data_IF_951233866291
#
_entry.id   IF_951233866291
#
_cell.length_a   1.000
_cell.length_b   1.000
_cell.length_c   1.000
_cell.angle_alpha   90.00
_cell.angle_beta   90.00
_cell.angle_gamma   90.00
#
_symmetry.space_group_name_H-M   'P 1'
#
loop_
_entity.id
_entity.type
_entity.pdbx_description
1 polymer ?
#
# COMPACT_ATOMS: atom_id res chain seq x y z
N UNK A 1 -10.06 13.05 -4.38
CA UNK A 1 -11.20 14.20 -5.22
C UNK A 1 -11.39 15.16 -3.70
N UNK A 2 -10.69 16.55 -4.23
CA UNK A 2 -10.31 17.55 -3.02
C UNK A 2 -12.01 18.25 -3.05
N UNK A 3 -12.49 18.01 -3.10
CA UNK A 3 -13.66 18.77 -3.93
C UNK A 3 -15.12 17.80 -3.20
N UNK A 4 -15.24 16.91 -3.25
CA UNK A 4 -16.26 15.75 -2.75
C UNK A 4 -16.25 16.43 -0.80
N UNK A 5 -17.19 16.47 -0.84
CA UNK A 5 -17.70 16.67 0.78
C UNK A 5 -17.20 18.18 1.41
N UNK A 6 -16.43 18.84 1.16
CA UNK A 6 -16.50 20.15 1.71
C UNK A 6 -17.11 21.44 0.73
N UNK A 7 -17.82 21.37 0.48
CA UNK A 7 -18.72 22.39 -0.19
C UNK A 7 -19.14 23.50 0.64
N UNK A 8 -18.59 24.39 0.09
CA UNK A 8 -18.86 25.64 1.24
C UNK A 8 -17.93 26.04 2.75
N UNK A 9 -17.03 25.16 3.27
CA UNK A 9 -16.04 25.24 3.62
C UNK A 9 -15.11 26.13 3.41
N UNK A 10 -14.19 26.72 4.49
CA UNK A 10 -12.91 27.15 4.26
C UNK A 10 -11.72 26.61 3.74
N UNK A 11 -12.48 24.56 3.82
CA UNK A 11 -11.11 23.77 3.86
C UNK A 11 -11.00 23.79 1.94
N UNK A 12 -12.40 23.43 1.51
CA UNK A 12 -12.16 23.70 0.19
C UNK A 12 -11.38 24.29 -0.99
N UNK A 13 -11.09 25.51 -0.31
CA UNK A 13 -10.33 26.94 -0.46
C UNK A 13 -8.80 26.85 -0.34
N UNK A 14 -8.57 26.17 1.05
CA UNK A 14 -7.22 25.66 0.94
C UNK A 14 -6.24 25.60 0.62
N UNK A 15 -6.41 24.18 -0.07
CA UNK A 15 -5.59 23.71 -1.10
C UNK A 15 -5.18 25.51 -2.12
N UNK A 16 -5.85 25.35 -2.99
CA UNK A 16 -6.14 26.70 -3.76
C UNK A 16 -5.32 27.73 -2.70
N UNK A 17 -5.55 28.36 -2.25
CA UNK A 17 -4.94 29.32 -1.12
C UNK A 17 -3.49 29.32 -0.81
N UNK A 18 -2.97 27.81 -0.96
CA UNK A 18 -1.56 27.55 -0.48
C UNK A 18 -0.99 27.34 -2.03
N UNK A 19 -1.86 27.37 -3.11
CA UNK A 19 -1.04 27.07 -4.45
C UNK A 19 -0.94 25.87 -4.84
N UNK A 20 -2.13 24.89 -4.43
CA UNK A 20 -2.11 23.53 -4.57
C UNK A 20 -2.99 23.09 -6.08
N UNK A 21 -2.87 22.25 -6.86
CA UNK A 21 -3.17 22.54 -7.71
C UNK A 21 -4.70 22.04 -7.53
N UNK A 22 -5.27 22.06 -8.49
CA UNK A 22 -7.09 21.87 -8.25
C UNK A 22 -7.18 20.67 -8.89
N UNK A 23 -7.92 19.76 -8.77
CA UNK A 23 -8.00 18.21 -8.94
C UNK A 23 -9.36 17.91 -9.11
N UNK A 24 -9.68 16.96 -10.45
CA UNK A 24 -11.14 16.38 -10.67
C UNK A 24 -10.79 14.80 -11.21
N UNK A 25 -11.94 14.23 -10.84
CA UNK A 25 -11.51 13.04 -12.01
C UNK A 25 -12.94 11.89 -11.30
N UNK A 26 -12.93 10.57 -12.10
CA UNK A 26 -13.80 10.03 -12.13
C UNK A 26 -13.62 8.34 -12.15
N UNK A 27 -14.21 7.69 -11.90
CA UNK A 27 -14.02 5.97 -11.92
C UNK A 27 -14.85 5.64 -13.41
N UNK A 28 -14.38 5.07 -14.22
CA UNK A 28 -15.15 4.72 -15.63
C UNK A 28 -16.45 3.43 -15.23
N UNK A 29 -16.18 2.68 -14.67
CA UNK A 29 -17.00 1.50 -14.09
C UNK A 29 -16.69 1.12 -13.00
N UNK A 30 -15.76 1.36 -11.76
CA UNK A 30 -15.33 1.34 -10.70
C UNK A 30 -16.68 1.10 -9.32
N UNK A 31 -17.28 -0.15 -9.11
CA UNK A 31 -18.27 -0.14 -8.25
C UNK A 31 -17.69 -0.64 -6.63
N UNK A 32 -16.42 -0.45 -6.73
CA UNK A 32 -16.30 -1.04 -5.37
C UNK A 32 -16.32 -0.04 -4.19
N UNK A 33 -16.29 0.03 -2.78
CA UNK A 33 -15.97 0.82 -2.29
C UNK A 33 -17.49 1.95 -2.06
N UNK A 34 -18.27 1.51 -2.65
CA UNK A 34 -19.48 2.65 -2.70
C UNK A 34 -19.27 3.83 -3.46
N UNK A 35 -18.00 3.14 -4.48
CA UNK A 35 -18.03 4.59 -5.89
C UNK A 35 -18.85 3.45 -6.54
N UNK A 36 -19.38 4.50 -7.67
CA UNK A 36 -20.71 4.45 -8.65
C UNK A 36 -19.76 4.54 -9.67
N UNK A 37 -19.71 3.70 -10.63
CA UNK A 37 -19.40 4.08 -12.26
C UNK A 37 -19.30 4.84 -12.57
N UNK A 38 -19.02 5.71 -13.49
CA UNK A 38 -19.43 6.95 -14.62
C UNK A 38 -20.38 6.26 -15.79
N UNK A 39 -20.12 5.32 -16.51
CA UNK A 39 -20.28 4.70 -17.42
C UNK A 39 -21.40 3.61 -16.54
N UNK A 40 -23.01 3.73 -17.47
CA UNK A 40 -24.14 2.98 -17.00
C UNK A 40 -24.27 2.63 -18.65
N UNK A 41 -24.60 0.96 -18.22
CA UNK A 41 -24.70 0.02 -19.66
C UNK A 41 -26.36 0.08 -20.01
N UNK A 42 -26.68 0.79 -18.98
CA UNK A 42 -28.53 0.60 -19.00
C UNK A 42 -28.70 2.45 -19.56
N UNK A 43 -28.03 3.10 -19.76
CA UNK A 43 -27.77 4.08 -20.52
C UNK A 43 -28.04 4.06 -22.44
N UNK A 44 -29.20 4.81 -22.93
CA UNK A 44 -29.13 4.88 -24.52
C UNK A 44 -28.27 5.65 -25.12
N UNK A 45 -27.39 6.51 -24.32
CA UNK A 45 -26.52 7.22 -25.29
C UNK A 45 -25.15 6.38 -24.91
N UNK A 46 -24.30 6.75 -26.09
CA UNK A 46 -22.94 5.63 -25.80
C UNK A 46 -21.63 6.23 -25.01
N UNK A 47 -20.92 5.58 -24.69
CA UNK A 47 -20.18 6.04 -24.03
C UNK A 47 -19.51 7.31 -23.69
N UNK A 48 -19.15 7.63 -25.09
CA UNK A 48 -18.71 8.49 -25.66
C UNK A 48 -19.73 10.05 -25.46
N UNK A 49 -20.59 9.99 -25.37
CA UNK A 49 -21.75 10.72 -25.21
C UNK A 49 -21.72 11.07 -23.48
N UNK A 50 -21.65 9.75 -22.58
CA UNK A 50 -21.65 10.22 -21.12
C UNK A 50 -20.72 10.36 -20.60
N UNK A 51 -19.33 10.12 -21.38
CA UNK A 51 -17.93 10.28 -21.13
C UNK A 51 -17.68 11.97 -21.29
N UNK A 52 -18.25 12.87 -22.41
CA UNK A 52 -18.15 14.34 -22.74
C UNK A 52 -18.83 15.18 -21.77
N UNK A 53 -20.35 14.65 -21.48
CA UNK A 53 -21.02 15.44 -20.89
C UNK A 53 -20.24 15.48 -19.33
N UNK A 54 -19.75 14.15 -18.89
CA UNK A 54 -19.18 13.79 -16.76
C UNK A 54 -17.83 14.81 -17.33
N UNK A 55 -17.21 14.81 -18.29
CA UNK A 55 -16.06 15.56 -18.53
C UNK A 55 -16.24 16.98 -18.13
N UNK A 56 -17.49 17.88 -19.23
CA UNK A 56 -17.59 19.15 -19.19
C UNK A 56 -18.39 19.37 -18.16
N UNK A 57 -19.18 18.59 -17.05
CA UNK A 57 -19.88 18.60 -15.65
C UNK A 57 -18.47 18.78 -15.28
N UNK A 58 -17.45 18.39 -14.90
CA UNK A 58 -16.36 18.58 -14.13
C UNK A 58 -15.69 19.62 -14.41
N UNK A 59 -15.28 19.25 -15.58
CA UNK A 59 -14.34 20.71 -15.72
C UNK A 59 -15.31 22.21 -15.44
N UNK A 60 -16.38 22.52 -16.00
CA UNK A 60 -17.27 23.57 -14.77
C UNK A 60 -16.63 24.62 -15.52
N UNK A 61 -16.79 25.85 -14.45
CA UNK A 61 -16.43 26.93 -14.50
C UNK A 61 -15.19 27.21 -15.20
N UNK A 62 -14.59 27.70 -16.44
CA UNK A 62 -12.90 28.21 -16.50
C UNK A 62 -12.24 28.50 -15.08
N UNK A 63 -13.04 29.45 -14.20
CA UNK A 63 -11.95 30.11 -13.18
C UNK A 63 -12.09 28.90 -11.87
N UNK A 64 -12.60 27.98 -11.86
CA UNK A 64 -12.41 26.70 -11.28
C UNK A 64 -12.12 25.63 -11.63
N UNK A 65 -11.74 25.59 -13.06
CA UNK A 65 -11.06 24.27 -13.78
C UNK A 65 -10.29 23.34 -13.12
N UNK A 66 -10.22 22.25 -12.84
CA UNK A 66 -9.04 21.57 -12.10
C UNK A 66 -7.90 21.75 -13.21
N UNK A 67 -6.76 22.04 -12.95
CA UNK A 67 -5.38 22.14 -13.36
C UNK A 67 -5.13 20.64 -13.69
N UNK A 68 -5.86 19.88 -13.38
CA UNK A 68 -5.36 17.79 -13.32
C UNK A 68 -6.17 16.89 -13.12
N UNK A 69 -6.74 16.40 -13.91
CA UNK A 69 -7.74 15.41 -14.06
C UNK A 69 -7.09 13.96 -13.93
N UNK A 70 -7.87 13.19 -13.54
CA UNK A 70 -7.11 11.47 -13.07
C UNK A 70 -8.70 11.06 -13.13
N UNK A 71 -8.26 9.79 -13.51
CA UNK A 71 -9.71 8.76 -13.47
C UNK A 71 -8.97 7.47 -13.40
N UNK A 72 -9.44 6.10 -13.33
CA UNK A 72 -9.56 4.65 -13.28
C UNK A 72 -10.59 3.95 -13.97
N UNK A 73 -10.28 2.92 -14.82
CA UNK A 73 -10.83 2.44 -15.77
C UNK A 73 -11.05 0.87 -15.98
N UNK A 74 -10.85 0.34 -14.35
CA UNK A 74 -11.39 -0.71 -13.84
C UNK A 74 -12.98 -1.04 -13.19
N UNK A 75 -13.30 -2.15 -13.53
CA UNK A 75 -14.60 -2.22 -12.85
C UNK A 75 -14.66 -2.22 -11.24
N UNK A 76 -13.21 -3.03 -11.00
CA UNK A 76 -13.12 -3.64 -9.39
C UNK A 76 -11.40 -3.77 -9.58
N UNK A 77 -10.48 -3.70 -8.80
CA UNK A 77 -9.57 -4.04 -8.76
C UNK A 77 -9.00 -5.53 -9.35
N UNK A 78 -9.94 -6.36 -9.26
CA UNK A 78 -9.83 -7.70 -9.49
C UNK A 78 -10.49 -8.19 -11.11
N UNK A 79 -11.45 -7.03 -11.48
CA UNK A 79 -12.07 -7.06 -12.71
C UNK A 79 -11.75 -6.60 -13.86
N UNK A 80 -11.85 -6.77 -15.29
CA UNK A 80 -11.05 -6.18 -15.86
C UNK A 80 -12.55 -6.13 -17.51
N UNK A 81 -12.18 -5.06 -18.11
CA UNK A 81 -13.06 -4.60 -19.44
C UNK A 81 -12.66 -5.26 -20.47
N UNK A 82 -13.29 -5.37 -21.53
CA UNK A 82 -12.75 -5.54 -22.99
C UNK A 82 -11.58 -4.82 -23.48
N UNK A 83 -10.78 -4.83 -23.49
CA UNK A 83 -9.15 -4.24 -23.69
C UNK A 83 -9.42 -3.65 -24.81
N UNK A 84 -9.97 -3.70 -25.80
CA UNK A 84 -10.55 -2.68 -27.12
C UNK A 84 -11.12 -1.04 -26.91
N UNK A 85 -12.25 -1.92 -25.95
CA UNK A 85 -13.41 -0.81 -25.29
C UNK A 85 -12.32 0.12 -24.46
N UNK A 86 -11.77 -0.14 -23.63
CA UNK A 86 -10.80 0.33 -22.44
C UNK A 86 -10.05 1.18 -23.68
N UNK A 87 -9.12 0.89 -24.29
CA UNK A 87 -8.49 1.63 -25.37
C UNK A 87 -9.50 2.56 -26.06
N UNK A 88 -10.26 2.03 -26.98
CA UNK A 88 -11.09 3.30 -27.61
C UNK A 88 -11.53 4.22 -26.41
N UNK A 89 -12.23 4.09 -24.95
CA UNK A 89 -12.43 5.31 -24.64
C UNK A 89 -11.27 5.81 -23.98
N UNK A 90 -9.99 5.15 -23.34
CA UNK A 90 -8.74 6.27 -22.91
C UNK A 90 -8.28 7.18 -24.36
N UNK A 91 -8.34 6.60 -25.37
CA UNK A 91 -8.36 7.27 -26.98
C UNK A 91 -9.05 8.69 -27.04
N UNK A 92 -10.19 8.30 -26.67
CA UNK A 92 -11.88 9.50 -26.59
C UNK A 92 -11.23 10.47 -25.59
N UNK A 93 -11.25 10.19 -24.14
CA UNK A 93 -11.09 11.01 -23.08
C UNK A 93 -9.82 11.82 -23.18
N UNK A 94 -8.73 11.11 -24.01
CA UNK A 94 -7.43 11.90 -24.24
C UNK A 94 -7.41 12.88 -25.14
N UNK A 95 -8.04 12.50 -26.74
CA UNK A 95 -8.30 13.88 -27.68
C UNK A 95 -9.24 14.58 -27.17
N UNK A 96 -10.59 14.56 -26.36
CA UNK A 96 -11.18 15.20 -26.22
C UNK A 96 -10.57 15.99 -25.10
N UNK A 97 -9.71 15.95 -23.98
CA UNK A 97 -9.03 16.89 -23.17
C UNK A 97 -7.97 17.43 -24.15
N UNK A 98 -7.29 17.07 -25.17
CA UNK A 98 -6.22 17.72 -25.77
C UNK A 98 -6.80 18.91 -26.47
N UNK A 99 -8.28 19.16 -27.43
CA UNK A 99 -8.86 19.79 -28.48
C UNK A 99 -9.97 20.38 -27.44
N UNK A 100 -10.58 20.34 -26.23
CA UNK A 100 -10.97 21.38 -25.52
C UNK A 100 -11.02 22.00 -24.25
N UNK A 101 -9.96 21.04 -23.63
CA UNK A 101 -9.04 21.28 -22.29
C UNK A 101 -7.36 20.99 -22.08
N UNK A 102 -6.72 21.86 -23.24
CA UNK A 102 -5.53 21.37 -22.96
C UNK A 102 -4.65 21.72 -22.07
N UNK A 103 -4.63 22.65 -21.32
CA UNK A 103 -4.10 23.10 -19.87
C UNK A 103 -4.13 22.41 -19.11
N UNK A 104 -5.34 21.33 -18.95
CA UNK A 104 -5.44 20.43 -17.91
C UNK A 104 -4.67 19.01 -18.58
N UNK A 105 -3.30 18.69 -17.39
CA UNK A 105 -2.98 17.64 -16.97
C UNK A 105 -4.05 16.09 -16.83
N UNK A 106 -3.93 15.44 -17.58
CA UNK A 106 -4.88 13.82 -17.53
C UNK A 106 -3.77 13.22 -17.34
N UNK A 107 -4.69 12.22 -16.35
CA UNK A 107 -4.01 11.02 -15.65
C UNK A 107 -4.56 9.70 -16.12
N UNK A 108 -4.71 8.81 -16.44
CA UNK A 108 -5.09 7.13 -15.94
C UNK A 108 -4.03 6.60 -14.86
N UNK A 109 -4.82 5.28 -14.15
CA UNK A 109 -4.26 5.05 -12.63
C UNK A 109 -3.66 3.37 -13.85
N UNK A 110 -2.41 3.01 -13.58
CA UNK A 110 -1.94 1.60 -13.44
C UNK A 110 -2.10 1.59 -12.19
N UNK A 111 -2.80 0.32 -12.35
CA UNK A 111 -3.01 -0.68 -10.95
C UNK A 111 -2.01 -1.46 -10.99
N UNK A 112 -1.40 -1.95 -9.52
CA UNK A 112 -0.93 -2.93 -9.33
C UNK A 112 -1.45 -4.46 -9.43
N UNK A 113 -2.71 -4.82 -10.35
CA UNK A 113 -2.93 -6.23 -9.68
C UNK A 113 -2.47 -7.12 -10.94
N UNK A 114 -2.20 -8.36 -10.38
CA UNK A 114 -1.59 -9.60 -11.37
C UNK A 114 -2.83 -9.81 -12.38
N UNK A 115 -2.54 -10.05 -13.45
CA UNK A 115 -3.51 -10.77 -14.63
C UNK A 115 -2.73 -11.50 -15.78
N UNK A 116 -3.53 -12.45 -16.60
CA UNK A 116 -2.81 -12.64 -17.72
C UNK A 116 -2.37 -11.54 -18.72
N UNK A 117 -2.16 -11.49 -19.63
CA UNK A 117 -1.62 -10.44 -20.86
C UNK A 117 -3.04 -10.70 -21.43
N UNK A 118 -3.55 -9.32 -21.92
CA UNK A 118 -4.90 -8.84 -22.63
C UNK A 118 -5.41 -9.56 -24.16
N UNK A 119 -6.23 -9.88 -24.10
CA UNK A 119 -6.30 -10.67 -24.93
C UNK A 119 -6.14 -10.65 -26.70
N UNK A 120 -6.17 -8.65 -26.83
CA UNK A 120 -5.74 -8.02 -28.51
C UNK A 120 -4.81 -7.48 -28.04
N UNK A 121 -4.09 -6.70 -26.82
CA UNK A 121 -2.92 -6.18 -26.49
C UNK A 121 -1.92 -6.67 -26.06
N UNK A 122 -1.21 -7.91 -26.34
CA UNK A 122 -0.42 -8.80 -25.21
C UNK A 122 0.55 -8.21 -23.85
N UNK A 123 -0.49 -7.11 -23.36
CA UNK A 123 0.28 -6.58 -22.35
C UNK A 123 -0.74 -6.82 -21.09
N UNK A 124 -0.03 -6.35 -19.78
CA UNK A 124 -1.49 -6.76 -18.88
C UNK A 124 -2.50 -5.61 -19.13
N UNK A 125 -3.66 -5.66 -17.74
CA UNK A 125 -4.58 -4.95 -18.24
C UNK A 125 -4.64 -3.28 -17.86
N UNK A 126 -3.72 -3.12 -17.00
CA UNK A 126 -3.32 -1.97 -16.26
C UNK A 126 -2.60 -1.00 -17.58
N UNK A 127 -1.63 -1.65 -18.35
CA UNK A 127 -0.80 -0.98 -18.98
C UNK A 127 -1.59 -0.83 -20.13
N UNK A 128 -2.94 -0.96 -20.43
CA UNK A 128 -3.25 -0.27 -21.18
C UNK A 128 -3.32 1.25 -22.40
N UNK A 129 -2.94 2.32 -21.01
CA UNK A 129 -2.89 3.28 -21.29
C UNK A 129 -1.51 3.73 -22.45
N UNK A 130 -0.56 2.63 -22.68
CA UNK A 130 0.59 2.68 -23.69
C UNK A 130 -0.33 2.95 -24.89
N UNK A 131 -1.14 2.45 -25.39
CA UNK A 131 -1.72 2.50 -26.77
C UNK A 131 -2.91 3.68 -26.90
N UNK A 132 -2.89 4.56 -25.95
CA UNK A 132 -4.01 6.00 -25.63
C UNK A 132 -2.82 6.84 -26.42
N UNK A 133 -3.50 8.09 -27.20
CA UNK A 133 -2.63 9.29 -27.13
C UNK A 133 -1.43 9.68 -25.91
N UNK A 134 -0.19 10.24 -26.46
CA UNK A 134 0.90 10.66 -25.36
C UNK A 134 0.33 11.50 -24.31
N UNK A 135 -0.56 12.75 -24.64
CA UNK A 135 -1.15 13.20 -23.52
C UNK A 135 -1.89 13.23 -22.73
N UNK A 136 -2.47 11.23 -22.75
CA UNK A 136 -2.97 10.84 -21.52
C UNK A 136 -1.44 10.56 -20.59
N UNK A 137 -0.98 11.13 -19.14
CA UNK A 137 0.12 10.70 -18.15
C UNK A 137 -0.88 9.07 -17.75
N UNK A 138 -0.06 8.53 -16.87
CA UNK A 138 0.56 7.71 -16.12
C UNK A 138 0.39 7.91 -14.93
N UNK A 139 -0.52 7.63 -13.74
CA UNK A 139 -0.04 7.05 -12.50
C UNK A 139 0.10 5.99 -11.99
N UNK A 140 1.52 5.36 -11.75
CA UNK A 140 2.29 4.23 -11.30
C UNK A 140 1.51 4.43 -9.95
N UNK A 141 0.85 2.89 -9.35
CA UNK A 141 0.39 2.75 -8.12
C UNK A 141 1.26 1.45 -7.72
N UNK A 142 1.60 1.63 -6.95
CA UNK A 142 2.46 0.50 -6.08
C UNK A 142 1.32 0.56 -4.62
N UNK A 143 1.57 -0.97 -4.56
CA UNK A 143 0.70 -0.93 -2.65
C UNK A 143 1.51 -1.33 -1.37
N UNK A 144 1.13 -0.11 -0.73
CA UNK A 144 1.69 -0.22 0.78
C UNK A 144 3.61 0.18 1.03
N UNK A 145 3.82 -0.43 2.19
CA UNK A 145 5.60 -0.71 2.22
C UNK A 145 6.14 -1.30 0.54
N UNK A 146 5.80 -2.11 -0.46
CA UNK A 146 6.26 -2.76 -1.39
C UNK A 146 7.01 -1.63 -2.09
N UNK A 147 8.10 -2.06 -2.69
CA UNK A 147 8.68 -1.14 -3.59
C UNK A 147 8.42 -1.68 -4.83
N UNK A 148 9.11 -1.41 -5.97
CA UNK A 148 9.27 -1.59 -7.19
C UNK A 148 10.44 -2.84 -7.81
N UNK A 149 10.96 -3.31 -6.61
CA UNK A 149 11.85 -4.30 -6.51
C UNK A 149 12.06 -5.56 -5.96
N UNK A 150 11.11 -5.39 -4.86
CA UNK A 150 11.15 -6.89 -3.73
C UNK A 150 10.23 -7.14 -3.85
N UNK A 151 9.96 -8.45 -3.33
CA UNK A 151 9.24 -9.80 -3.56
C UNK A 151 7.89 -8.71 -2.90
N UNK A 152 6.80 -8.95 -3.19
CA UNK A 152 5.79 -8.63 -3.25
C UNK A 152 4.59 -9.10 -3.82
N UNK A 153 4.16 -10.20 -2.47
CA UNK A 153 3.00 -11.56 -2.66
C UNK A 153 1.74 -11.09 -2.49
N UNK A 154 1.74 -9.88 -2.97
CA UNK A 154 0.06 -9.39 -3.21
C UNK A 154 -0.45 -9.26 -4.27
N UNK A 155 -1.75 -9.22 -4.51
CA UNK A 155 -3.01 -9.24 -5.39
C UNK A 155 -2.29 -10.13 -6.83
N UNK A 156 -2.17 -11.19 -6.39
CA UNK A 156 -1.50 -12.06 -7.13
C UNK A 156 -0.27 -12.21 -7.81
N UNK A 157 0.51 -10.81 -7.35
CA UNK A 157 1.91 -10.89 -7.72
C UNK A 157 3.18 -11.69 -7.05
N UNK A 158 4.02 -11.58 -7.97
CA UNK A 158 5.52 -11.98 -7.13
C UNK A 158 6.08 -11.02 -6.89
N UNK A 159 6.52 -10.11 -7.61
CA UNK A 159 6.97 -8.47 -7.49
C UNK A 159 6.19 -7.34 -8.35
N UNK A 160 6.44 -5.88 -7.64
CA UNK A 160 6.13 -4.44 -8.60
C UNK A 160 7.08 -4.53 -9.78
N UNK A 161 8.08 -5.20 -10.23
CA UNK A 161 9.27 -4.68 -11.32
C UNK A 161 8.05 -4.61 -12.31
N UNK A 162 7.27 -5.30 -13.32
CA UNK A 162 6.30 -4.72 -14.10
C UNK A 162 6.25 -3.33 -14.38
N UNK A 163 5.62 -2.55 -12.88
CA UNK A 163 5.21 -1.49 -12.84
C UNK A 163 6.82 -0.45 -13.41
N UNK A 164 7.94 -0.91 -12.84
CA UNK A 164 9.01 -0.48 -13.36
C UNK A 164 9.43 -0.51 -14.95
N UNK A 165 9.43 -1.61 -15.30
CA UNK A 165 9.42 -1.90 -16.47
C UNK A 165 8.39 -0.95 -17.54
N UNK A 166 7.03 -0.70 -16.93
CA UNK A 166 6.00 0.38 -17.48
C UNK A 166 6.62 1.46 -17.62
N UNK A 167 6.82 2.30 -16.46
CA UNK A 167 7.39 3.24 -16.18
C UNK A 167 8.79 3.46 -17.33
N UNK A 168 9.85 2.82 -16.87
CA UNK A 168 11.02 2.76 -18.24
C UNK A 168 10.70 3.03 -19.30
N UNK A 169 9.43 2.15 -19.92
CA UNK A 169 9.18 2.79 -21.58
C UNK A 169 8.56 3.61 -21.95
N UNK A 170 7.48 4.18 -20.73
CA UNK A 170 7.15 5.32 -21.03
C UNK A 170 7.41 6.68 -20.68
N UNK A 171 8.30 7.04 -19.89
CA UNK A 171 8.27 8.12 -18.90
C UNK A 171 9.05 8.79 -20.05
N UNK A 172 9.49 8.80 -21.68
CA UNK A 172 10.09 8.97 -22.64
C UNK A 172 9.03 9.91 -23.31
N UNK A 173 8.11 9.17 -23.07
CA UNK A 173 6.55 9.29 -24.25
C UNK A 173 5.49 10.40 -23.42
N UNK A 174 5.31 10.19 -22.43
CA UNK A 174 3.80 10.48 -21.39
C UNK A 174 4.55 11.18 -19.98
N UNK A 175 3.56 12.33 -19.33
CA UNK A 175 3.89 12.12 -18.36
C UNK A 175 3.91 10.70 -17.35
N UNK A 176 4.58 10.53 -16.48
CA UNK A 176 4.58 9.50 -15.33
C UNK A 176 4.30 10.19 -13.79
N UNK A 177 3.44 10.33 -12.86
CA UNK A 177 3.50 10.18 -12.07
C UNK A 177 3.73 9.06 -11.01
N UNK A 178 4.84 8.59 -10.22
CA UNK A 178 5.00 7.45 -9.28
C UNK A 178 3.87 7.84 -7.94
N UNK A 179 2.76 7.20 -7.96
CA UNK A 179 2.49 7.19 -6.85
C UNK A 179 1.74 5.90 -6.07
N UNK A 180 3.01 5.56 -5.36
CA UNK A 180 3.13 4.75 -4.60
C UNK A 180 1.94 4.84 -3.52
N UNK A 181 1.30 3.78 -2.66
CA UNK A 181 0.22 3.95 -1.22
C UNK A 181 1.34 3.67 0.09
N UNK A 182 0.69 3.93 0.38
CA UNK A 182 2.01 3.92 2.01
C UNK A 182 1.12 2.75 3.45
N UNK A 183 -0.52 3.09 2.92
CA UNK A 183 -2.02 2.25 3.45
C UNK A 183 -2.02 0.51 3.43
N UNK A 184 -2.58 0.16 3.75
CA UNK A 184 -3.86 -0.62 3.58
C UNK A 184 -4.88 -0.95 4.50
N UNK A 185 -5.93 -0.34 4.08
CA UNK A 185 -7.06 -0.43 4.96
C UNK A 185 -7.84 -1.60 5.28
N UNK A 186 -7.59 -2.16 4.00
CA UNK A 186 -8.63 -3.64 3.90
C UNK A 186 -8.05 -4.55 4.98
N UNK A 187 -6.32 -4.51 5.05
CA UNK A 187 -6.68 -5.84 6.00
C UNK A 187 -4.94 -5.36 7.00
N UNK A 188 -4.03 -4.68 6.72
CA UNK A 188 -3.27 -4.17 7.71
C UNK A 188 -3.59 -3.44 9.23
N UNK A 189 -4.13 -2.39 8.27
CA UNK A 189 -4.78 -0.98 9.03
C UNK A 189 -5.69 -1.20 10.17
N UNK A 190 -6.30 -2.31 9.71
CA UNK A 190 -7.10 -2.90 10.60
C UNK A 190 -7.19 -3.63 11.70
N UNK A 191 -8.01 -3.22 13.01
CA UNK A 191 -8.35 -4.13 13.96
C UNK A 191 -7.13 -3.49 14.86
N UNK A 192 -5.63 -3.96 14.56
CA UNK A 192 -4.59 -3.37 15.37
C UNK A 192 -3.50 -2.66 14.66
N UNK A 193 -3.17 -1.42 14.08
CA UNK A 193 -2.35 -0.92 13.43
C UNK A 193 -0.67 -1.55 13.58
N UNK A 194 -0.56 -1.81 12.03
CA UNK A 194 0.84 -2.24 12.04
C UNK A 194 2.07 -1.01 12.23
N UNK A 195 3.25 -0.72 12.70
CA UNK A 195 3.84 0.38 12.83
C UNK A 195 4.52 0.05 12.09
N UNK A 196 5.13 0.50 10.56
CA UNK A 196 5.69 0.48 9.10
C UNK A 196 6.77 1.10 8.87
N UNK A 197 7.78 1.79 9.43
CA UNK A 197 9.13 2.29 9.02
C UNK A 197 9.33 1.67 7.98
N UNK A 198 9.41 0.27 7.61
CA UNK A 198 9.67 -0.09 6.28
C UNK A 198 9.23 1.20 4.91
N UNK A 199 7.73 0.84 5.06
CA UNK A 199 7.65 2.31 4.38
C UNK A 199 8.89 3.55 3.97
N UNK A 200 9.29 3.91 4.85
CA UNK A 200 10.27 4.88 4.30
C UNK A 200 11.22 4.70 3.82
N UNK A 201 12.23 3.41 3.69
CA UNK A 201 12.72 2.62 2.98
C UNK A 201 12.84 2.74 1.88
N UNK A 202 11.43 1.65 1.70
CA UNK A 202 11.12 1.38 0.42
C UNK A 202 10.90 2.49 -0.57
N UNK A 203 10.41 3.76 -0.23
CA UNK A 203 10.22 4.73 -1.14
C UNK A 203 11.27 5.54 -1.16
N UNK A 204 12.38 5.26 -0.12
CA UNK A 204 13.86 6.15 -0.56
C UNK A 204 14.28 5.35 -1.85
N UNK A 205 13.90 4.02 -1.76
CA UNK A 205 14.69 2.97 -2.70
C UNK A 205 14.01 3.11 -3.77
N UNK A 206 12.85 3.54 -4.13
CA UNK A 206 12.20 3.87 -5.06
C UNK A 206 12.83 4.89 -6.13
N UNK A 207 12.97 5.99 -4.88
CA UNK A 207 13.40 7.40 -5.45
C UNK A 207 14.29 7.05 -6.30
N UNK A 208 15.67 6.59 -5.21
CA UNK A 208 16.81 6.22 -6.22
C UNK A 208 16.79 5.66 -7.53
N UNK A 209 15.84 4.21 -7.83
CA UNK A 209 15.75 3.66 -9.02
C UNK A 209 15.32 4.38 -9.82
N UNK A 210 14.31 5.28 -9.58
CA UNK A 210 13.62 5.78 -10.94
C UNK A 210 14.00 7.62 -11.27
N UNK A 211 15.06 7.68 -10.13
CA UNK A 211 15.68 9.13 -10.07
C UNK A 211 16.01 9.62 -11.68
N UNK A 212 16.47 8.52 -12.69
CA UNK A 212 17.23 8.69 -14.12
C UNK A 212 15.95 9.19 -14.66
N UNK A 213 14.52 8.69 -14.48
CA UNK A 213 13.45 9.14 -15.54
C UNK A 213 12.88 10.48 -15.37
N UNK A 214 13.46 11.26 -14.25
CA UNK A 214 13.50 13.13 -14.24
C UNK A 214 14.11 13.47 -15.43
N UNK A 215 15.06 13.11 -16.27
CA UNK A 215 15.30 13.34 -17.56
C UNK A 215 14.16 13.25 -18.85
N UNK A 216 13.30 12.34 -18.48
CA UNK A 216 12.38 12.46 -19.55
C UNK A 216 11.24 13.36 -18.58
N UNK A 217 9.93 12.30 -18.77
CA UNK A 217 8.80 12.82 -18.32
C UNK A 217 7.84 12.45 -16.84
N UNK A 218 8.94 12.05 -16.18
CA UNK A 218 8.91 11.44 -14.41
C UNK A 218 8.62 12.97 -14.24
N UNK A 219 7.23 13.14 -13.64
CA UNK A 219 7.07 14.70 -13.20
C UNK A 219 6.11 14.79 -11.40
N UNK A 220 6.38 13.47 -10.85
CA UNK A 220 5.50 13.28 -9.70
C UNK A 220 6.16 12.48 -9.16
N UNK A 221 6.25 12.09 -7.91
CA UNK A 221 6.03 11.53 -6.58
C UNK A 221 4.70 11.82 -5.87
N UNK A 222 3.83 11.08 -5.53
CA UNK A 222 2.65 11.48 -4.18
C UNK A 222 2.41 10.39 -3.43
N UNK A 223 2.86 9.88 -2.44
CA UNK A 223 2.14 9.05 -1.60
C UNK A 223 0.64 8.99 -1.89
N UNK A 224 -0.12 8.03 -1.45
CA UNK A 224 -1.12 7.70 -1.05
C UNK A 224 -1.31 7.21 0.24
N UNK A 225 -1.93 8.06 1.33
CA UNK A 225 -1.68 7.57 2.54
C UNK A 225 -3.26 7.63 3.09
N UNK A 226 -4.01 6.88 3.95
CA UNK A 226 -5.26 6.25 4.23
C UNK A 226 -5.39 7.65 5.95
N UNK A 227 -4.43 7.84 6.24
CA UNK A 227 -4.45 8.54 7.69
C UNK A 227 -4.71 7.58 9.05
N UNK A 228 -5.15 6.31 8.57
CA UNK A 228 -5.22 5.58 10.04
C UNK A 228 -4.10 4.55 9.81
N UNK A 229 -2.98 4.45 9.01
CA UNK A 229 -1.99 3.66 9.76
C UNK A 229 -1.44 4.24 10.79
N UNK A 230 -0.56 3.44 11.97
CA UNK A 230 0.15 4.31 12.69
C UNK A 230 1.83 5.30 12.19
N UNK A 231 1.93 6.01 12.52
CA UNK A 231 2.68 6.83 11.77
C UNK A 231 2.44 7.02 10.39
N UNK A 232 1.48 6.72 10.27
CA UNK A 232 1.60 7.45 8.58
C UNK A 232 1.67 8.95 8.41
N UNK A 233 1.70 9.49 9.20
CA UNK A 233 2.61 11.59 8.89
C UNK A 233 4.46 11.39 8.96
N UNK A 234 4.73 10.22 9.41
CA UNK A 234 6.02 9.79 9.36
C UNK A 234 6.30 9.63 7.61
N UNK A 235 5.54 8.68 7.60
CA UNK A 235 5.91 7.95 6.12
C UNK A 235 5.73 8.94 5.09
N UNK A 236 4.47 9.76 5.15
CA UNK A 236 4.07 11.00 4.23
C UNK A 236 5.40 11.61 4.07
N UNK A 237 5.64 12.59 5.22
CA UNK A 237 6.48 13.14 5.84
C UNK A 237 8.08 13.21 4.70
N UNK A 238 8.62 12.10 5.02
CA UNK A 238 9.71 11.13 5.00
C UNK A 238 9.74 11.16 3.16
N UNK A 239 8.56 10.17 3.00
CA UNK A 239 8.38 10.38 1.15
C UNK A 239 8.33 11.30 0.34
N UNK A 240 7.61 12.82 0.56
CA UNK A 240 7.95 14.12 0.26
C UNK A 240 8.79 14.95 0.58
N UNK A 241 9.63 14.88 1.68
CA UNK A 241 11.30 14.96 1.45
C UNK A 241 12.08 14.37 0.99
N UNK A 242 11.76 13.37 1.01
CA UNK A 242 12.77 12.95 -0.28
C UNK A 242 12.66 13.00 -1.41
N UNK A 243 11.45 13.15 -2.02
CA UNK A 243 10.82 13.26 -3.46
C UNK A 243 11.49 14.78 -3.75
N UNK A 244 11.54 15.52 -2.73
CA UNK A 244 11.47 17.14 -2.73
C UNK A 244 13.27 17.10 -3.08
N UNK A 245 13.89 16.01 -2.33
CA UNK A 245 15.70 16.60 -2.38
C UNK A 245 16.49 14.83 -2.74
N UNK A 246 16.39 14.45 -3.81
CA UNK A 246 16.84 13.09 -3.76
C UNK A 246 18.04 12.48 -3.23
N UNK A 247 19.45 13.62 -2.67
CA UNK A 247 20.26 13.26 -1.87
C UNK A 247 20.01 13.28 -0.36
N UNK A 248 19.06 13.51 0.28
CA UNK A 248 18.03 13.41 1.14
C UNK A 248 17.48 11.83 1.39
N UNK A 249 18.06 10.52 1.79
CA UNK A 249 17.53 9.44 2.14
C UNK A 249 16.85 9.30 3.36
N UNK A 250 16.40 7.88 3.84
CA UNK A 250 15.23 7.60 4.53
C UNK A 250 16.65 7.92 6.00
N UNK A 251 17.82 7.77 5.90
CA UNK A 251 18.62 7.83 7.47
C UNK A 251 18.57 9.47 7.85
N UNK A 252 19.07 9.76 6.59
CA UNK A 252 18.69 11.36 7.31
C UNK A 252 17.20 11.64 7.43
N UNK A 253 16.19 11.02 7.13
CA UNK A 253 14.55 11.38 7.49
C UNK A 253 14.89 10.88 8.88
N UNK A 254 14.97 9.58 8.92
CA UNK A 254 15.08 9.29 10.46
C UNK A 254 15.64 9.95 11.77
N UNK A 255 16.93 10.16 11.75
CA UNK A 255 18.09 11.46 12.00
C UNK A 255 16.40 13.01 12.45
N UNK A 256 16.12 13.27 11.06
CA UNK A 256 14.92 14.64 11.27
C UNK A 256 14.02 14.12 12.52
N UNK A 257 13.25 13.36 12.04
CA UNK A 257 12.15 12.69 12.99
C UNK A 257 12.42 12.25 13.79
N UNK A 258 13.48 12.19 14.49
CA UNK A 258 14.15 11.45 16.10
C UNK A 258 14.83 12.94 16.94
N UNK A 259 15.21 13.62 15.77
CA UNK A 259 16.09 15.18 16.52
C UNK A 259 15.08 15.98 17.67
N UNK A 260 13.66 15.94 17.79
CA UNK A 260 13.03 16.45 18.95
C UNK A 260 13.76 15.54 20.47
N UNK A 261 13.51 14.17 20.53
CA UNK A 261 13.82 13.83 21.47
C UNK A 261 15.57 13.66 22.31
N UNK A 262 16.55 14.71 21.73
CA UNK A 262 17.63 15.10 22.56
C UNK A 262 18.54 14.17 22.61
N UNK A 263 19.09 13.84 23.74
CA UNK A 263 20.37 12.67 23.95
C UNK A 263 19.93 11.39 23.50
N UNK A 264 18.23 11.35 23.58
CA UNK A 264 17.97 9.45 23.02
C UNK A 264 17.47 9.78 21.46
N UNK A 265 17.89 11.04 20.32
CA UNK A 265 17.71 10.62 18.88
C UNK A 265 18.74 9.80 18.30
N UNK A 266 19.85 9.44 18.37
CA UNK A 266 20.63 8.61 18.00
C UNK A 266 20.55 6.70 18.24
N UNK A 267 19.74 6.97 19.45
CA UNK A 267 19.67 5.42 20.19
C UNK A 267 17.79 5.18 19.55
N UNK A 268 16.92 6.00 19.02
CA UNK A 268 15.82 5.96 18.88
C UNK A 268 15.80 5.80 17.41
N UNK A 269 16.66 6.49 16.77
CA UNK A 269 16.67 6.38 15.60
C UNK A 269 17.32 4.91 14.77
N UNK A 270 18.60 4.45 15.52
CA UNK A 270 19.26 3.19 15.20
C UNK A 270 18.10 1.85 15.87
N UNK A 271 17.13 2.52 17.07
CA UNK A 271 15.95 1.34 17.15
C UNK A 271 14.56 1.13 15.87
N UNK A 272 14.78 2.47 15.19
CA UNK A 272 13.93 2.59 14.05
C UNK A 272 14.22 1.74 12.88
N UNK A 273 15.95 2.03 12.43
CA UNK A 273 16.81 1.35 11.45
C UNK A 273 17.17 -0.27 11.99
N UNK A 274 16.93 -0.81 13.12
CA UNK A 274 16.37 -2.18 13.41
C UNK A 274 15.35 -2.64 13.27
N UNK A 275 14.06 -1.74 13.56
CA UNK A 275 12.86 -2.10 13.15
C UNK A 275 12.47 -2.81 11.43
N UNK A 276 12.70 -1.70 10.90
CA UNK A 276 13.45 -1.57 8.95
C UNK A 276 14.16 -2.81 8.66
N UNK A 277 15.40 -3.15 9.42
CA UNK A 277 15.97 -4.71 9.05
C UNK A 277 15.32 -5.62 9.82
N UNK A 278 13.92 -5.68 10.74
CA UNK A 278 13.59 -6.90 11.19
C UNK A 278 12.34 -7.06 10.04
N UNK A 279 11.68 -6.25 9.67
CA UNK A 279 10.52 -5.99 8.63
C UNK A 279 11.10 -6.58 7.38
N UNK A 280 12.24 -6.04 6.87
CA UNK A 280 12.42 -6.87 5.35
C UNK A 280 12.06 -8.04 5.26
N UNK A 281 12.44 -9.01 6.52
CA UNK A 281 12.28 -10.30 5.92
C UNK A 281 10.86 -11.07 6.49
N UNK A 282 10.38 -10.24 7.31
CA UNK A 282 9.43 -10.56 7.79
C UNK A 282 8.20 -10.49 6.72
N UNK A 283 7.89 -9.19 6.00
CA UNK A 283 6.88 -8.95 5.36
C UNK A 283 7.17 -8.95 3.56
N UNK A 284 8.45 -9.35 3.12
CA UNK A 284 8.98 -9.85 1.89
C UNK A 284 8.79 -11.44 1.71
N UNK A 285 8.03 -11.60 2.90
CA UNK A 285 8.23 -13.57 2.86
C UNK A 285 6.97 -13.96 3.00
N UNK A 286 6.42 -14.32 2.00
CA UNK A 286 4.71 -14.53 2.05
C UNK A 286 4.37 -15.50 3.47
N UNK A 287 4.84 -16.37 3.74
CA UNK A 287 4.58 -17.45 4.54
C UNK A 287 4.81 -16.79 5.82
N UNK A 288 5.50 -15.87 6.21
CA UNK A 288 5.76 -14.70 7.49
C UNK A 288 4.63 -13.73 7.22
N UNK A 289 4.61 -12.95 6.18
CA UNK A 289 3.77 -11.86 5.94
C UNK A 289 1.91 -12.54 6.45
N UNK A 290 2.08 -13.59 5.96
CA UNK A 290 0.22 -14.55 6.84
C UNK A 290 0.44 -14.40 7.90
N UNK A 291 1.30 -14.42 8.92
CA UNK A 291 0.84 -14.46 10.41
C UNK A 291 0.76 -12.89 11.08
N UNK A 292 1.23 -11.94 10.06
CA UNK A 292 1.07 -10.33 10.93
C UNK A 292 0.19 -9.38 10.30
N UNK A 293 -0.84 -10.02 8.91
CA UNK A 293 -1.15 -9.26 8.34
C UNK A 293 -2.88 -9.67 9.00
N UNK A 294 -3.79 -8.58 9.01
CA UNK A 294 -5.18 -8.91 9.82
C UNK A 294 -6.13 -9.27 8.61
N UNK A 295 -7.04 -10.05 9.14
CA UNK A 295 -8.15 -10.45 8.35
C UNK A 295 -9.29 -10.07 8.73
N UNK A 296 -10.33 -9.88 7.89
CA UNK A 296 -11.80 -9.62 7.87
C UNK A 296 -13.17 -11.24 7.27
N UNK A 297 -13.63 -10.59 7.69
CA UNK A 297 -15.23 -11.34 6.90
C UNK A 297 -14.65 -11.27 5.64
N UNK A 298 -14.40 -10.24 4.51
CA UNK A 298 -14.22 -9.66 3.50
C UNK A 298 -13.35 -10.66 2.86
N UNK A 299 -12.64 -10.60 3.70
CA UNK A 299 -10.94 -11.10 2.87
C UNK A 299 -10.64 -12.62 2.60
N UNK A 300 -11.85 -13.19 4.28
CA UNK A 300 -12.00 -14.90 4.06
C UNK A 300 -12.79 -15.31 3.18
N UNK A 301 -13.77 -14.47 2.77
CA UNK A 301 -15.09 -14.67 1.71
C UNK A 301 -13.92 -14.67 0.33
N UNK A 302 -13.71 -13.84 0.12
CA UNK A 302 -12.68 -13.14 -1.15
C UNK A 302 -12.06 -14.51 -1.91
N UNK A 303 -11.21 -15.28 -0.28
CA UNK A 303 -10.34 -16.14 -0.62
C UNK A 303 -11.13 -17.85 -0.62
N UNK A 304 -11.77 -17.86 -0.19
CA UNK A 304 -13.22 -18.87 -0.36
C UNK A 304 -13.53 -19.04 -1.89
N UNK A 305 -13.32 -18.05 -2.69
CA UNK A 305 -13.69 -18.22 -4.11
C UNK A 305 -12.60 -17.75 -5.10
N UNK A 306 -11.72 -18.02 -3.81
CA UNK A 306 -10.28 -17.99 -5.23
C UNK A 306 -9.46 -16.58 -5.35
N UNK A 307 -10.35 -15.54 -4.59
CA UNK A 307 -9.51 -13.98 -4.81
C UNK A 307 -9.12 -14.06 -3.51
N UNK A 308 -7.35 -14.47 -3.67
CA UNK A 308 -6.58 -13.97 -2.67
C UNK A 308 -5.63 -12.58 -2.38
N UNK A 309 -6.13 -11.54 -1.71
CA UNK A 309 -5.13 -9.99 -1.53
C UNK A 309 -4.07 -10.05 -1.19
N UNK A 310 -3.42 -10.89 -0.27
CA UNK A 310 -2.37 -11.33 0.47
C UNK A 310 -2.51 -12.92 0.66
N UNK A 311 -0.96 -13.91 1.28
CA UNK A 311 -1.42 -14.62 1.85
C UNK A 311 -1.66 -14.51 3.14
N UNK A 312 -2.56 -15.73 3.17
CA UNK A 312 -3.07 -16.13 4.08
C UNK A 312 -3.21 -16.74 5.53
N UNK A 313 -2.90 -16.97 6.56
CA UNK A 313 -2.16 -18.06 7.66
C UNK A 313 -3.31 -19.23 7.52
N UNK A 314 -2.65 -20.64 7.48
CA UNK A 314 -3.79 -21.56 7.29
C UNK A 314 -4.39 -21.87 8.13
N UNK A 315 -6.15 -21.97 7.91
CA UNK A 315 -7.46 -22.49 8.59
C UNK A 315 -6.99 -23.03 9.78
N UNK A 316 -7.74 -22.75 10.95
CA UNK A 316 -7.81 -23.93 12.01
C UNK A 316 -8.53 -25.27 11.62
N UNK A 317 -9.44 -25.06 10.80
CA UNK A 317 -9.93 -26.48 9.63
C UNK A 317 -9.05 -27.05 8.95
N UNK A 318 -7.65 -26.38 8.60
CA UNK A 318 -6.78 -27.27 7.63
C UNK A 318 -5.52 -27.59 8.47
N UNK A 319 -5.01 -26.83 9.67
CA UNK A 319 -4.50 -27.42 10.60
C UNK A 319 -4.85 -28.38 11.93
N UNK A 320 -6.28 -28.90 11.82
CA UNK A 320 -6.51 -29.76 12.28
C UNK A 320 -6.22 -31.24 11.39
N UNK A 321 -6.03 -31.05 10.16
CA UNK A 321 -5.76 -32.04 8.86
C UNK A 321 -4.12 -32.18 8.61
N UNK A 322 -3.06 -31.67 9.65
CA UNK A 322 -2.07 -31.98 9.58
C UNK A 322 -1.86 -33.15 10.20
N UNK A 323 -0.18 -33.22 9.32
CA UNK A 323 0.47 -34.64 9.89
C UNK A 323 1.48 -34.40 10.79
N UNK A 324 2.54 -35.19 11.32
CA UNK A 324 3.68 -35.06 12.21
C UNK A 324 5.08 -34.17 11.26
N UNK A 325 4.49 -34.74 10.00
CA UNK A 325 5.85 -33.87 9.02
C UNK A 325 5.72 -32.22 8.82
N UNK A 326 4.31 -32.11 8.40
CA UNK A 326 3.66 -31.17 8.62
C UNK A 326 3.81 -29.91 9.69
N UNK A 327 3.30 -30.47 10.77
CA UNK A 327 3.51 -29.84 11.88
C UNK A 327 4.87 -29.63 12.19
N UNK A 328 6.21 -30.43 11.95
CA UNK A 328 7.26 -30.07 12.16
C UNK A 328 8.06 -29.26 11.03
N UNK A 329 7.61 -29.80 10.06
CA UNK A 329 8.24 -28.02 8.74
C UNK A 329 7.71 -26.56 9.26
N UNK A 330 6.41 -27.32 9.61
CA UNK A 330 5.46 -25.12 10.35
C UNK A 330 6.52 -24.50 11.44
N UNK A 331 7.17 -25.83 12.54
CA UNK A 331 8.04 -25.33 13.57
C UNK A 331 8.66 -24.65 12.97
N UNK A 332 9.87 -25.31 12.05
CA UNK A 332 11.14 -24.70 11.45
C UNK A 332 10.91 -23.87 10.79
N UNK A 333 10.27 -23.74 9.64
CA UNK A 333 10.17 -22.65 8.66
C UNK A 333 9.25 -21.44 9.19
N UNK A 334 8.41 -21.02 10.18
CA UNK A 334 7.20 -20.12 10.39
C UNK A 334 7.82 -20.04 11.79
N UNK A 335 7.90 -20.71 12.70
CA UNK A 335 7.49 -20.52 14.21
C UNK A 335 8.56 -20.12 14.61
N UNK A 336 10.43 -20.96 13.95
CA UNK A 336 10.95 -20.69 14.92
C UNK A 336 11.71 -18.65 14.41
N UNK A 337 11.45 -18.40 12.54
CA UNK A 337 11.66 -17.36 12.26
C UNK A 337 10.82 -16.19 13.43
N UNK A 338 9.91 -16.43 13.17
CA UNK A 338 8.75 -15.91 13.98
C UNK A 338 8.77 -15.72 15.56
N UNK A 339 9.54 -16.40 16.38
CA UNK A 339 10.30 -16.25 17.66
C UNK A 339 11.52 -15.76 17.78
N UNK A 340 12.27 -15.60 16.74
CA UNK A 340 13.43 -15.04 16.60
C UNK A 340 13.25 -13.47 16.44
N UNK A 341 12.29 -13.02 15.71
CA UNK A 341 11.72 -11.88 15.29
C UNK A 341 10.97 -11.26 16.57
N UNK A 342 10.25 -11.85 17.39
CA UNK A 342 9.83 -11.50 18.17
C UNK A 342 10.53 -11.06 19.60
N UNK A 343 11.54 -12.47 20.18
CA UNK A 343 13.07 -11.59 21.00
C UNK A 343 13.65 -10.52 20.15
N UNK A 344 13.93 -10.45 18.86
CA UNK A 344 14.71 -9.07 18.59
C UNK A 344 13.58 -7.87 19.01
N UNK A 345 12.40 -8.11 18.57
CA UNK A 345 11.39 -6.72 19.04
C UNK A 345 11.13 -6.81 20.58
N UNK A 346 11.13 -7.25 20.94
CA UNK A 346 11.34 -7.31 22.56
C UNK A 346 12.49 -6.51 22.92
N UNK A 347 13.92 -6.70 22.21
CA UNK A 347 15.14 -6.04 22.35
C UNK A 347 14.94 -5.00 22.48
N UNK A 348 14.50 -4.21 21.23
CA UNK A 348 14.11 -2.76 20.59
C UNK A 348 13.37 -1.74 21.97
N UNK A 349 12.07 -3.01 22.43
CA UNK A 349 11.42 -2.28 22.93
C UNK A 349 12.62 -2.15 24.58
N UNK A 350 13.09 -3.00 24.93
CA UNK A 350 13.87 -2.78 26.07
C UNK A 350 14.59 -1.48 26.03
N UNK A 351 15.59 -1.14 24.41
CA UNK A 351 16.37 -0.29 24.44
C UNK A 351 15.69 1.02 24.04
N UNK A 352 13.88 1.80 24.05
CA UNK A 352 13.29 2.25 24.10
C UNK A 352 13.13 2.79 25.50
N UNK A 353 12.64 1.60 26.37
CA UNK A 353 12.18 1.85 27.44
C UNK A 353 13.91 2.53 28.17
N UNK A 354 14.40 2.24 28.01
CA UNK A 354 16.40 2.80 28.92
C UNK A 354 16.11 4.16 28.52
N UNK A 355 16.25 4.27 26.78
CA UNK A 355 15.93 5.73 26.91
C UNK A 355 15.31 6.85 26.90
N UNK A 356 14.20 6.17 27.39
CA UNK A 356 12.78 7.16 27.82
C UNK A 356 13.33 8.19 28.53
N UNK A 357 14.43 8.28 29.88
CA UNK A 357 14.59 8.65 30.85
C UNK A 357 15.23 10.24 30.14
N UNK A 358 15.97 9.76 29.09
CA UNK A 358 17.38 11.02 28.10
C UNK A 358 16.19 12.00 27.45
N UNK A 359 14.47 11.23 27.09
CA UNK A 359 13.78 12.49 26.34
C UNK A 359 13.55 13.56 26.65
N UNK A 360 13.50 14.83 26.68
CA UNK A 360 13.61 16.02 26.88
C UNK A 360 11.65 16.02 26.68
N UNK A 361 11.15 16.81 27.76
CA UNK A 361 9.69 17.32 28.11
C UNK A 361 9.02 17.41 26.33
N UNK A 362 9.37 18.09 25.26
CA UNK A 362 9.45 18.64 24.01
C UNK A 362 9.21 17.21 23.10
N UNK A 363 10.18 16.21 23.43
CA UNK A 363 10.27 15.14 22.53
C UNK A 363 9.36 13.85 23.11
N UNK A 364 8.59 13.92 23.89
CA UNK A 364 7.93 12.78 24.58
C UNK A 364 6.62 12.21 24.04
N UNK A 365 6.06 13.43 23.32
CA UNK A 365 4.93 12.63 22.55
C UNK A 365 5.35 12.21 21.28
N UNK A 366 6.46 12.76 20.40
CA UNK A 366 7.43 12.11 19.35
C UNK A 366 7.67 10.38 19.38
N UNK A 367 8.38 10.53 20.70
CA UNK A 367 9.18 9.36 21.35
C UNK A 367 7.90 8.48 21.72
N UNK A 368 6.98 9.06 22.55
CA UNK A 368 6.15 7.62 22.68
C UNK A 368 5.15 7.09 21.21
N UNK A 369 5.07 8.12 20.38
CA UNK A 369 4.82 7.27 18.98
C UNK A 369 5.36 6.13 18.90
N UNK A 370 6.87 6.76 18.82
CA UNK A 370 7.56 5.12 18.11
C UNK A 370 7.56 3.77 19.12
N UNK A 371 7.60 4.56 20.39
CA UNK A 371 7.64 3.77 21.67
C UNK A 371 6.59 2.81 21.27
N UNK A 372 5.27 3.05 21.45
CA UNK A 372 3.75 2.54 21.37
C UNK A 372 3.61 2.06 20.11
N UNK A 373 4.41 1.97 18.59
CA UNK A 373 4.32 1.62 17.43
C UNK A 373 5.33 0.19 17.33
N UNK A 374 6.11 0.20 18.37
CA UNK A 374 7.13 -1.05 18.16
C UNK A 374 6.68 -1.85 18.94
N UNK A 375 5.92 -1.88 20.33
CA UNK A 375 5.45 -2.00 21.46
C UNK A 375 4.23 -3.11 20.54
N UNK A 376 3.16 -2.31 19.73
CA UNK A 376 2.44 -3.01 19.56
C UNK A 376 2.06 -3.90 18.05
N UNK A 377 3.60 -3.76 17.49
CA UNK A 377 4.55 -4.92 16.70
C UNK A 377 4.77 -6.12 17.23
N UNK A 378 5.82 -5.79 18.30
CA UNK A 378 5.67 -6.90 19.67
C UNK A 378 4.51 -7.93 19.96
N UNK A 379 3.57 -6.84 20.70
CA UNK A 379 2.27 -7.77 21.25
C UNK A 379 1.78 -8.41 19.81
N UNK A 380 1.21 -8.09 18.63
CA UNK A 380 1.13 -8.50 17.76
C UNK A 380 1.57 -9.60 17.02
N UNK A 381 2.86 -9.89 17.55
CA UNK A 381 3.72 -11.01 16.84
C UNK A 381 3.52 -12.40 18.23
N UNK A 382 3.78 -11.66 19.09
CA UNK A 382 3.71 -12.47 20.60
C UNK A 382 2.38 -13.29 20.47
N UNK A 383 1.13 -12.69 20.22
CA UNK A 383 -0.38 -12.68 19.87
C UNK A 383 -0.21 -14.05 18.92
N UNK A 384 0.17 -13.72 17.66
CA UNK A 384 -0.47 -14.69 16.56
C UNK A 384 0.94 -15.88 16.76
N UNK A 385 1.85 -15.83 17.65
CA UNK A 385 2.68 -16.83 17.95
C UNK A 385 1.89 -17.77 19.09
N UNK A 386 1.29 -17.24 19.58
CA UNK A 386 0.28 -17.95 20.79
C UNK A 386 -0.70 -18.43 20.41
N UNK A 387 -1.50 -18.35 19.64
CA UNK A 387 -2.58 -18.63 18.67
C UNK A 387 -2.37 -19.80 17.58
N UNK A 388 -1.18 -19.62 17.49
CA UNK A 388 -0.99 -20.71 16.24
C UNK A 388 -0.02 -21.84 16.79
N UNK A 389 0.62 -21.66 17.90
CA UNK A 389 1.31 -22.40 18.27
C UNK A 389 1.05 -23.20 19.55
N UNK A 390 -0.44 -22.80 19.74
CA UNK A 390 -1.78 -23.39 20.68
C UNK A 390 -2.19 -24.57 19.34
N UNK A 391 -3.03 -23.85 18.59
CA UNK A 391 -3.87 -24.44 17.62
C UNK A 391 -2.84 -26.01 17.20
N UNK A 392 -1.31 -25.49 16.54
CA UNK A 392 -0.67 -26.56 16.25
C UNK A 392 0.03 -27.80 17.37
N UNK A 393 0.06 -27.21 18.34
CA UNK A 393 0.78 -28.35 20.02
C UNK A 393 -0.73 -28.90 20.36
N UNK A 394 -2.33 -28.57 19.98
CA UNK A 394 -2.99 -29.29 20.32
C UNK A 394 -3.58 -30.15 18.93
N UNK A 395 -2.82 -30.25 17.71
CA UNK A 395 -3.11 -30.99 16.57
C UNK A 395 -1.92 -32.49 16.79
N UNK A 396 -0.71 -31.83 17.43
CA UNK A 396 0.33 -32.70 17.47
C UNK A 396 0.20 -34.01 18.77
N UNK A 397 -0.74 -32.90 19.91
CA UNK A 397 -1.01 -33.76 21.36
C UNK A 397 -1.92 -34.60 21.11
N UNK A 398 -2.93 -34.60 19.76
CA UNK A 398 -3.67 -35.62 19.15
C UNK A 398 -3.58 -36.93 18.53
N UNK A 399 -1.97 -36.29 17.92
CA UNK A 399 -1.70 -37.56 17.02
C UNK A 399 -0.55 -38.23 18.07
N UNK A 400 -0.14 -37.44 19.18
CA UNK A 400 0.83 -38.29 19.32
C UNK A 400 0.56 -39.02 21.25
N UNK A 401 -0.86 -38.68 21.46
CA UNK A 401 -1.31 -38.53 22.58
C UNK A 401 -0.45 -38.24 23.77
N UNK A 402 0.21 -37.34 23.27
CA UNK A 402 0.90 -36.29 24.38
C UNK A 402 -0.01 -35.26 25.56
N UNK A 403 -0.08 -35.85 26.65
CA UNK A 403 -0.99 -34.68 27.51
C UNK A 403 0.27 -33.58 28.04
N UNK A 404 1.01 -33.36 27.61
CA UNK A 404 1.87 -32.62 28.41
C UNK A 404 1.98 -31.09 27.28
N UNK A 405 1.99 -31.69 25.93
CA UNK A 405 1.61 -30.78 24.53
C UNK A 405 0.18 -30.47 24.74
N UNK A 406 -0.77 -31.08 24.59
CA UNK A 406 -2.30 -30.63 25.65
C UNK A 406 -2.56 -29.66 26.15
N UNK A 407 -2.04 -29.71 27.66
CA UNK A 407 -1.71 -28.48 28.48
C UNK A 407 -0.56 -27.22 27.72
N UNK A 408 0.23 -27.86 27.73
CA UNK A 408 1.29 -26.35 26.57
C UNK A 408 -0.03 -25.46 25.98
N UNK A 409 -0.79 -26.20 24.88
CA UNK A 409 -2.13 -26.10 23.82
C UNK A 409 -2.77 -24.61 25.04
N UNK A 410 -3.38 -25.43 26.12
CA UNK A 410 -4.55 -24.99 26.91
C UNK A 410 -3.92 -23.33 27.34
N UNK A 411 -2.41 -23.62 27.82
CA UNK A 411 -1.52 -22.67 28.78
C UNK A 411 -1.46 -21.34 27.67
N UNK A 412 -1.28 -21.64 26.43
CA UNK A 412 -1.17 -20.68 25.19
C UNK A 412 -2.38 -19.92 25.11
N UNK A 413 -3.94 -20.49 25.08
CA UNK A 413 -5.23 -20.18 24.98
C UNK A 413 -5.54 -18.87 25.98
N UNK A 414 -5.05 -19.37 27.11
CA UNK A 414 -5.44 -18.90 28.04
C UNK A 414 -4.36 -17.08 28.33
N UNK A 415 -2.77 -16.77 28.00
CA UNK A 415 -2.10 -15.96 28.18
C UNK A 415 -1.86 -14.93 27.07
#
# INVERSE_FOLDING_TARGET
>A
DGLAGLDGTPLQDYGPHRGFPLSSGFSLYNQQQGASGLLDPDDPRSDEVQLAEAIDARMGDPERRPDVFSFTFNPSEFTEEDDRTVVRQLTFIADYFRDKYPETKLFATNHGTAGPPTPHYGVRYYDLPQFAPENLGVKVHTLMFYDLERPAPVYGNADFHFLYDFMEREHTKREIEYFPEAAWWLTFDIAVPLYLPITIEARSRDLGLIAHMLEGKLTGHRVFGTGHEWGYWQNEYCSYRMAADLAYDWHACLADLTSPMGPAAAEVQAVLEAQVALQVPLFTRAELLAYLVGTDPETEAAAAVGVVFHPLPPAPADIARWDLARISAWRQEILAPLRTSLDAHYALVGRLEDAAAQVPERGRPWFAEVADGVEANTLRLAHQIAAYDALVSRREARLTGDAALQARAEALLDA
#
